data_IF_117130376421
#
_entry.id   IF_117130376421
#
_cell.length_a   1.000
_cell.length_b   1.000
_cell.length_c   1.000
_cell.angle_alpha   90.00
_cell.angle_beta   90.00
_cell.angle_gamma   90.00
#
_symmetry.space_group_name_H-M   'P 1'
#
loop_
_entity.id
_entity.type
_entity.pdbx_description
1 polymer ?
#
# COMPACT_ATOMS: atom_id res chain seq x y z
N UNK A 1 27.11 24.15 6.29
CA UNK A 1 25.79 22.99 6.14
C UNK A 1 25.84 21.93 6.53
N UNK A 2 25.78 21.48 7.73
CA UNK A 2 25.58 20.19 8.44
C UNK A 2 24.88 19.13 7.90
N UNK A 3 25.46 17.89 7.46
CA UNK A 3 25.01 16.75 7.02
C UNK A 3 24.29 16.07 8.24
N UNK A 4 22.99 15.90 8.53
CA UNK A 4 22.29 15.11 9.44
C UNK A 4 22.09 13.75 9.08
N UNK A 5 22.75 12.94 7.84
CA UNK A 5 22.11 11.65 7.35
C UNK A 5 22.23 10.82 8.28
N UNK A 6 23.82 10.87 8.94
CA UNK A 6 24.48 9.52 9.78
C UNK A 6 23.10 9.09 10.94
N UNK A 7 22.62 10.20 11.58
CA UNK A 7 21.79 10.26 12.58
C UNK A 7 20.82 9.15 12.69
N UNK A 8 19.88 9.13 11.67
CA UNK A 8 18.21 8.42 11.68
C UNK A 8 19.33 6.54 10.97
N UNK A 9 20.07 6.38 10.33
CA UNK A 9 20.38 4.89 9.89
C UNK A 9 21.00 4.28 11.36
N UNK A 10 21.59 5.27 12.53
CA UNK A 10 21.80 4.28 13.29
C UNK A 10 20.75 4.47 14.27
N UNK A 11 19.76 4.85 14.44
CA UNK A 11 18.94 5.17 15.42
C UNK A 11 18.22 3.64 14.98
N UNK A 12 18.30 3.37 13.88
CA UNK A 12 17.08 2.00 13.42
C UNK A 12 17.76 0.70 13.86
N UNK A 13 19.36 0.37 13.58
CA UNK A 13 20.27 -0.62 13.87
C UNK A 13 20.16 -0.59 15.29
N UNK A 14 20.08 1.06 16.44
CA UNK A 14 19.88 0.78 17.75
C UNK A 14 18.31 0.20 18.13
N UNK A 15 17.62 0.45 17.76
CA UNK A 15 16.36 0.39 18.09
C UNK A 15 16.08 -1.42 17.74
N UNK A 16 16.29 -1.91 16.50
CA UNK A 16 16.89 -3.25 16.41
C UNK A 16 17.04 -4.51 17.34
N UNK A 17 18.53 -3.74 17.76
CA UNK A 17 19.58 -4.70 18.83
C UNK A 17 18.38 -4.44 20.65
N UNK A 18 17.82 -3.19 20.56
CA UNK A 18 17.51 -3.45 21.89
C UNK A 18 16.24 -3.91 22.21
N UNK A 19 15.11 -4.03 20.79
CA UNK A 19 13.57 -4.43 21.51
C UNK A 19 13.63 -6.12 20.85
N UNK A 20 14.39 -6.20 19.95
CA UNK A 20 13.93 -7.62 18.91
C UNK A 20 12.47 -7.16 17.92
N UNK A 21 11.86 -6.63 18.07
CA UNK A 21 11.00 -6.05 16.90
C UNK A 21 11.32 -6.07 16.00
N UNK A 22 10.30 -6.66 14.74
CA UNK A 22 10.78 -6.44 13.56
C UNK A 22 10.74 -4.70 13.33
N UNK A 23 11.55 -4.19 12.52
CA UNK A 23 11.72 -2.69 12.42
C UNK A 23 10.33 -2.75 11.04
N UNK A 24 9.31 -1.54 11.35
CA UNK A 24 8.41 -1.35 10.76
C UNK A 24 8.77 -1.05 9.20
N UNK A 25 8.39 -1.00 8.30
CA UNK A 25 8.20 -0.95 6.64
C UNK A 25 8.85 0.39 6.91
N UNK A 26 9.55 1.03 5.67
CA UNK A 26 9.50 2.46 5.38
C UNK A 26 8.37 2.62 4.55
N UNK A 27 8.08 4.00 4.51
CA UNK A 27 7.06 4.08 3.70
C UNK A 27 7.09 4.42 2.32
N UNK A 28 8.06 3.84 1.93
CA UNK A 28 8.28 3.83 0.41
C UNK A 28 7.59 2.10 0.42
N UNK A 29 8.31 1.20 1.30
CA UNK A 29 7.73 -0.41 1.16
C UNK A 29 6.58 -0.22 1.43
N UNK A 30 6.02 0.56 2.36
CA UNK A 30 4.76 0.49 2.31
C UNK A 30 3.59 0.85 1.06
N UNK A 31 4.54 1.72 0.38
CA UNK A 31 3.47 2.48 -1.07
C UNK A 31 3.76 0.97 -1.86
N UNK A 32 4.42 0.79 -2.19
CA UNK A 32 4.37 -1.15 -2.85
C UNK A 32 3.93 -1.84 -2.70
N UNK A 33 4.01 -2.40 -0.83
CA UNK A 33 3.28 -3.12 -0.85
C UNK A 33 1.85 -3.14 -0.76
N UNK A 34 1.14 -1.65 -0.63
CA UNK A 34 -0.48 -1.38 -0.75
C UNK A 34 -0.59 -1.27 -2.43
N UNK A 35 0.10 -1.06 -2.88
CA UNK A 35 -0.05 -1.20 -4.44
C UNK A 35 -0.08 -2.44 -4.93
N UNK A 36 0.24 -3.73 -4.41
CA UNK A 36 0.31 -5.10 -4.61
C UNK A 36 -1.06 -5.42 -4.31
N UNK A 37 -1.54 -5.09 -3.03
CA UNK A 37 -2.46 -5.51 -2.21
C UNK A 37 -3.88 -4.94 -3.05
N UNK A 38 -3.77 -3.68 -3.53
CA UNK A 38 -5.06 -3.13 -3.71
C UNK A 38 -5.04 -3.71 -5.70
N UNK A 39 -4.18 -4.03 -6.03
CA UNK A 39 -4.20 -4.90 -7.44
C UNK A 39 -5.15 -6.14 -7.52
N UNK A 40 -4.56 -7.04 -6.41
CA UNK A 40 -5.04 -8.32 -6.26
C UNK A 40 -6.28 -7.88 -5.23
N UNK A 41 -6.73 -6.92 -4.87
CA UNK A 41 -7.80 -6.90 -4.26
C UNK A 41 -9.02 -6.52 -5.32
N UNK A 42 -8.22 -5.50 -5.89
CA UNK A 42 -9.80 -5.49 -7.39
C UNK A 42 -10.12 -6.67 -8.45
N UNK A 43 -8.82 -7.04 -8.79
CA UNK A 43 -9.05 -8.86 -9.49
C UNK A 43 -10.28 -9.55 -8.68
N UNK A 44 -9.99 -9.38 -7.49
CA UNK A 44 -11.06 -10.27 -6.79
C UNK A 44 -12.15 -9.51 -6.32
N UNK A 45 -11.97 -8.43 -6.22
CA UNK A 45 -13.45 -7.91 -6.14
C UNK A 45 -14.50 -7.88 -7.63
N UNK A 46 -13.70 -7.75 -8.78
CA UNK A 46 -14.26 -8.40 -9.82
C UNK A 46 -14.81 -9.31 -10.19
N UNK A 47 -13.92 -10.47 -9.72
CA UNK A 47 -14.43 -11.85 -10.03
C UNK A 47 -15.91 -12.05 -9.12
N UNK A 48 -15.50 -11.24 -7.76
CA UNK A 48 -17.09 -11.60 -6.79
C UNK A 48 -18.21 -10.69 -7.81
N UNK A 49 -17.88 -9.69 -8.30
CA UNK A 49 -19.20 -9.11 -8.83
C UNK A 49 -19.79 -9.98 -9.93
N UNK A 50 -18.75 -10.54 -11.15
CA UNK A 50 -19.58 -11.23 -11.92
C UNK A 50 -19.88 -12.75 -11.29
N UNK A 51 -20.16 -13.03 -10.26
CA UNK A 51 -20.98 -14.56 -9.69
C UNK A 51 -21.98 -13.85 -8.78
N UNK A 52 -22.00 -12.27 -8.72
CA UNK A 52 -23.44 -12.06 -7.68
C UNK A 52 -24.18 -11.94 -8.67
N UNK A 53 -25.70 -12.35 -8.52
CA UNK A 53 -27.10 -12.05 -8.57
C UNK A 53 -27.93 -11.37 -7.66
N UNK A 54 -27.59 -11.25 -6.68
CA UNK A 54 -28.37 -9.95 -5.78
C UNK A 54 -28.28 -8.53 -6.31
N UNK A 55 -28.93 -7.94 -6.34
CA UNK A 55 -28.68 -6.67 -6.80
C UNK A 55 -28.05 -5.51 -5.97
N UNK A 56 -28.29 -5.41 -4.63
CA UNK A 56 -28.02 -5.02 -3.47
C UNK A 56 -26.57 -4.87 -2.93
N UNK A 57 -25.98 -6.17 -3.45
CA UNK A 57 -24.63 -7.12 -3.24
C UNK A 57 -23.59 -6.79 -4.69
N UNK A 58 -24.48 -6.53 -5.75
CA UNK A 58 -23.68 -5.98 -7.15
C UNK A 58 -23.19 -4.74 -6.89
N UNK A 59 -24.52 -3.75 -6.06
CA UNK A 59 -24.19 -2.31 -5.88
C UNK A 59 -23.03 -2.36 -5.17
N UNK A 60 -23.25 -3.34 -3.86
CA UNK A 60 -22.16 -2.98 -3.08
C UNK A 60 -20.52 -3.35 -3.38
N UNK A 61 -20.73 -4.43 -4.47
CA UNK A 61 -19.44 -4.76 -4.83
C UNK A 61 -18.75 -3.92 -5.97
N UNK A 62 -19.68 -2.85 -7.09
CA UNK A 62 -19.57 -2.02 -7.61
C UNK A 62 -19.33 -0.89 -6.74
N UNK A 63 -19.33 -0.31 -6.01
CA UNK A 63 -18.73 0.90 -4.95
C UNK A 63 -17.37 0.36 -4.34
N UNK A 64 -17.15 -1.10 -3.80
CA UNK A 64 -15.85 -1.46 -3.16
C UNK A 64 -14.91 -1.02 -4.48
N UNK A 65 -15.09 -2.20 -5.50
CA UNK A 65 -14.08 -2.19 -6.61
C UNK A 65 -13.81 -0.02 -7.26
N UNK A 66 -14.51 0.87 -7.15
CA UNK A 66 -14.59 1.83 -7.35
C UNK A 66 -13.67 2.30 -6.41
N UNK A 67 -13.47 2.34 -5.01
CA UNK A 67 -13.04 2.69 -4.04
C UNK A 67 -11.51 2.51 -4.12
N UNK A 68 -11.46 1.11 -4.35
CA UNK A 68 -10.00 0.46 -4.75
C UNK A 68 -9.52 0.74 -5.88
N UNK A 69 -9.90 1.01 -7.13
CA UNK A 69 -9.48 1.86 -7.92
C UNK A 69 -9.31 3.28 -7.99
N UNK A 70 -10.06 4.10 -6.78
CA UNK A 70 -9.46 5.31 -6.52
C UNK A 70 -8.16 5.15 -5.41
N UNK A 71 -7.97 4.35 -4.70
CA UNK A 71 -6.63 3.71 -3.74
C UNK A 71 -5.10 3.85 -4.52
N UNK A 72 -5.66 2.84 -5.67
CA UNK A 72 -4.94 2.03 -6.92
C UNK A 72 -4.27 3.62 -7.26
N UNK A 73 -5.27 4.13 -7.80
CA UNK A 73 -4.91 5.83 -8.55
C UNK A 73 -3.97 6.72 -7.59
N UNK A 74 -3.90 6.98 -5.94
CA UNK A 74 -3.89 7.69 -5.42
C UNK A 74 -2.06 7.20 -5.24
N UNK A 75 -1.80 5.71 -4.61
CA UNK A 75 -0.97 5.09 -4.86
C UNK A 75 0.15 5.18 -5.77
N UNK A 76 -0.33 5.31 -7.12
CA UNK A 76 0.36 5.20 -8.51
C UNK A 76 1.27 6.72 -8.43
N UNK A 77 0.34 7.50 -8.71
CA UNK A 77 0.12 8.97 -7.89
C UNK A 77 2.10 9.46 -6.40
N UNK A 78 1.68 8.46 -5.40
CA UNK A 78 2.67 8.43 -4.56
C UNK A 78 4.20 7.90 -4.84
N UNK A 79 3.46 6.90 -5.59
CA UNK A 79 5.00 6.31 -5.98
C UNK A 79 5.62 7.07 -6.70
N UNK A 80 5.14 7.26 -8.25
CA UNK A 80 5.93 8.55 -8.92
C UNK A 80 6.34 9.53 -8.46
N UNK A 81 5.46 10.64 -7.66
CA UNK A 81 6.32 11.39 -6.54
C UNK A 81 7.88 11.29 -6.36
N UNK A 82 7.95 9.84 -5.60
CA UNK A 82 8.93 9.58 -4.45
C UNK A 82 9.72 8.90 -5.40
N UNK A 83 9.70 8.46 -6.80
CA UNK A 83 10.63 7.85 -7.93
C UNK A 83 10.67 6.48 -7.79
N UNK A 84 9.68 5.84 -6.73
CA UNK A 84 9.72 4.31 -6.52
C UNK A 84 9.40 4.00 -8.17
N UNK A 85 9.93 2.58 -7.95
CA UNK A 85 10.02 1.26 -9.17
C UNK A 85 8.88 0.54 -8.64
N UNK A 86 8.42 0.16 -9.02
CA UNK A 86 7.42 -1.17 -8.63
C UNK A 86 6.29 -1.74 -9.95
#
# INVERSE_FOLDING_TARGET
>A
MIQFSGLADNAEKIYKKITGAPVPPDENQMIISNLKEVHNKIARSESIFNELTDSDLIDYATYDILAEKARYTYLIKQAKKRNLHF
#
